data_IF_656283410197
#
_entry.id   IF_656283410197
#
_cell.length_a   1.000
_cell.length_b   1.000
_cell.length_c   1.000
_cell.angle_alpha   90.00
_cell.angle_beta   90.00
_cell.angle_gamma   90.00
#
_symmetry.space_group_name_H-M   'P 1'
#
loop_
_entity.id
_entity.type
_entity.pdbx_description
1 polymer ?
#
# COMPACT_ATOMS: atom_id res chain seq x y z
N UNK A 1 33.63 13.37 32.05
CA UNK A 1 32.63 11.91 32.29
C UNK A 1 33.47 11.29 31.32
N UNK A 2 33.63 10.14 31.19
CA UNK A 2 33.96 9.02 30.95
C UNK A 2 33.10 8.30 29.75
N UNK A 3 33.78 7.02 28.77
CA UNK A 3 32.68 7.52 27.83
C UNK A 3 31.58 5.83 28.84
N UNK A 4 32.38 4.82 29.34
CA UNK A 4 31.69 4.56 30.17
C UNK A 4 30.78 5.17 31.09
N UNK A 5 30.78 6.31 31.83
CA UNK A 5 30.06 6.76 32.63
C UNK A 5 28.98 7.81 31.15
N UNK A 6 29.20 7.65 30.10
CA UNK A 6 27.98 8.57 29.07
C UNK A 6 26.80 7.30 28.33
N UNK A 7 27.84 6.04 28.60
CA UNK A 7 27.06 4.75 28.23
C UNK A 7 25.75 4.60 29.21
N UNK A 8 26.47 4.79 30.34
CA UNK A 8 25.91 4.56 31.53
C UNK A 8 24.62 5.52 31.59
N UNK A 9 24.55 6.92 31.62
CA UNK A 9 23.61 7.74 31.24
C UNK A 9 22.72 7.54 30.37
N UNK A 10 22.91 7.44 29.05
CA UNK A 10 22.11 6.45 27.57
C UNK A 10 21.59 5.57 27.80
N UNK A 11 21.88 4.81 28.77
CA UNK A 11 21.10 3.60 29.42
C UNK A 11 20.01 3.92 30.08
N UNK A 12 20.16 4.57 31.42
CA UNK A 12 19.15 4.95 31.88
C UNK A 12 18.40 5.61 31.68
N UNK A 13 18.54 6.56 30.75
CA UNK A 13 17.67 7.71 29.62
C UNK A 13 17.19 7.14 28.80
N UNK A 14 17.48 5.74 27.96
CA UNK A 14 16.53 4.90 26.88
C UNK A 14 15.36 5.01 26.55
N UNK A 15 14.97 4.00 28.01
CA UNK A 15 13.34 3.78 28.22
C UNK A 15 12.39 4.91 27.66
N UNK A 16 12.82 6.42 27.77
CA UNK A 16 11.70 8.16 27.87
C UNK A 16 12.09 8.44 26.48
N UNK A 17 13.32 8.09 26.08
CA UNK A 17 14.45 9.22 25.07
C UNK A 17 14.61 8.55 24.35
N UNK A 18 14.49 6.96 23.43
CA UNK A 18 14.94 6.17 22.55
C UNK A 18 15.85 6.85 21.72
N UNK A 19 15.51 8.29 21.08
CA UNK A 19 15.83 8.79 20.19
C UNK A 19 17.64 9.01 20.25
N UNK A 20 17.69 8.86 21.94
CA UNK A 20 18.89 9.01 21.92
C UNK A 20 20.35 8.33 21.65
N UNK A 21 19.65 7.39 21.36
CA UNK A 21 20.83 6.22 21.18
C UNK A 21 21.56 7.05 19.42
N UNK A 22 20.23 6.87 18.84
CA UNK A 22 21.03 7.44 17.41
C UNK A 22 21.84 8.93 17.57
N UNK A 23 21.00 9.59 18.77
CA UNK A 23 22.27 11.23 18.55
C UNK A 23 23.53 10.63 19.19
N UNK A 24 23.78 9.89 19.69
CA UNK A 24 24.96 9.82 20.51
C UNK A 24 25.89 8.70 19.61
N UNK A 25 25.17 7.81 18.66
CA UNK A 25 25.99 7.16 18.01
C UNK A 25 26.13 8.33 16.66
N UNK A 26 25.27 9.23 16.33
CA UNK A 26 25.34 10.41 15.54
C UNK A 26 27.13 11.12 15.81
N UNK A 27 26.98 11.36 17.35
CA UNK A 27 27.81 12.38 17.55
C UNK A 27 29.29 11.85 17.37
N UNK A 28 29.23 10.47 17.40
CA UNK A 28 30.33 9.10 17.11
C UNK A 28 30.84 9.44 15.72
N UNK A 29 30.17 9.54 14.87
CA UNK A 29 30.01 9.20 13.90
C UNK A 29 30.49 10.59 13.20
N UNK A 30 30.27 11.73 13.52
CA UNK A 30 30.02 13.05 13.22
C UNK A 30 31.71 13.49 13.53
N UNK A 31 31.84 12.74 14.67
CA UNK A 31 33.34 13.44 15.13
C UNK A 31 34.35 12.62 14.46
N UNK A 32 34.27 11.32 14.24
CA UNK A 32 35.26 10.37 13.20
C UNK A 32 35.15 11.13 11.91
N UNK A 33 34.16 11.57 11.62
CA UNK A 33 34.15 12.20 10.05
C UNK A 33 34.59 13.18 9.60
N UNK A 34 35.23 14.02 11.21
CA UNK A 34 35.96 15.43 11.09
C UNK A 34 37.31 14.92 11.46
N UNK A 35 38.06 13.51 11.59
CA UNK A 35 39.24 13.36 12.30
C UNK A 35 39.69 13.88 13.58
N UNK A 36 38.65 13.92 14.58
CA UNK A 36 38.60 14.95 15.60
C UNK A 36 39.68 13.89 17.07
N UNK A 37 39.45 12.41 16.77
CA UNK A 37 40.36 11.96 17.76
C UNK A 37 41.49 11.91 18.29
N UNK A 38 42.18 12.56 19.06
CA UNK A 38 43.70 12.47 19.15
C UNK A 38 43.95 14.09 18.58
N UNK A 39 43.69 14.63 18.07
CA UNK A 39 44.09 16.03 17.42
C UNK A 39 43.88 17.00 18.41
N UNK A 40 43.21 16.93 19.66
CA UNK A 40 43.45 17.80 20.84
C UNK A 40 42.80 18.61 21.32
N UNK A 41 41.42 18.65 20.32
CA UNK A 41 39.97 19.35 20.64
C UNK A 41 39.46 17.96 21.27
N UNK A 42 39.03 18.95 22.42
CA UNK A 42 38.53 18.37 23.78
C UNK A 42 36.68 19.34 23.79
N UNK A 43 37.06 20.22 23.45
CA UNK A 43 35.29 21.38 24.17
C UNK A 43 34.77 21.43 22.63
N UNK A 44 33.88 21.75 22.83
CA UNK A 44 32.79 22.14 21.82
C UNK A 44 32.82 23.44 21.04
N UNK A 45 33.39 24.06 22.21
CA UNK A 45 34.09 25.87 21.66
C UNK A 45 35.24 25.49 20.44
N UNK A 46 36.32 24.73 20.97
CA UNK A 46 37.47 24.28 19.94
C UNK A 46 36.68 23.31 19.08
N UNK A 47 35.87 22.62 19.03
CA UNK A 47 35.48 22.19 17.76
C UNK A 47 34.69 23.17 16.95
N UNK A 48 33.98 23.86 17.41
CA UNK A 48 33.73 24.78 16.73
C UNK A 48 34.62 26.28 16.10
N UNK A 49 35.52 26.78 16.74
CA UNK A 49 36.29 27.47 16.73
C UNK A 49 37.76 26.60 15.01
N UNK A 50 37.85 25.00 15.29
CA UNK A 50 38.35 24.72 14.62
C UNK A 50 37.48 24.31 12.85
N UNK A 51 36.18 23.99 13.58
CA UNK A 51 35.19 23.87 12.03
C UNK A 51 33.91 24.50 12.62
N UNK A 52 34.26 26.08 11.61
CA UNK A 52 33.03 26.95 12.21
C UNK A 52 31.37 26.22 11.83
N UNK A 53 30.67 26.95 13.09
CA UNK A 53 29.24 25.92 12.86
C UNK A 53 28.70 26.71 11.77
N UNK A 54 27.93 26.29 11.10
CA UNK A 54 26.72 27.18 10.11
C UNK A 54 25.33 27.07 11.14
N UNK A 55 25.24 28.49 11.22
CA UNK A 55 23.65 28.65 12.05
C UNK A 55 22.81 29.36 11.04
N UNK A 56 23.09 29.47 9.60
CA UNK A 56 21.97 29.89 9.01
C UNK A 56 22.29 28.68 7.77
N UNK A 57 20.91 28.41 6.57
CA UNK A 57 21.06 27.43 6.25
C UNK A 57 20.87 28.39 4.34
N UNK A 58 21.27 27.53 3.48
CA UNK A 58 21.56 28.20 1.81
C UNK A 58 20.60 28.85 2.18
N UNK A 59 19.27 28.66 2.19
CA UNK A 59 17.69 29.23 1.99
C UNK A 59 17.65 30.18 3.22
N UNK A 60 18.45 30.51 3.78
CA UNK A 60 18.17 31.64 4.90
C UNK A 60 17.65 31.61 5.89
N UNK A 61 17.23 30.09 6.40
CA UNK A 61 16.70 29.81 7.59
C UNK A 61 17.82 29.17 8.85
N UNK A 62 17.32 29.59 9.75
CA UNK A 62 18.22 28.81 10.96
C UNK A 62 18.19 27.27 11.06
N UNK A 63 19.91 27.13 11.17
CA UNK A 63 20.26 25.96 11.20
C UNK A 63 19.43 25.20 12.61
N UNK A 64 18.33 23.74 12.13
CA UNK A 64 17.78 23.66 13.04
C UNK A 64 18.76 22.18 13.68
N UNK A 65 19.86 21.75 13.17
CA UNK A 65 20.92 20.38 13.22
C UNK A 65 22.11 21.08 13.34
N UNK A 66 22.98 20.11 14.43
CA UNK A 66 24.43 20.63 13.70
C UNK A 66 25.14 20.93 12.63
N UNK A 67 25.87 21.64 12.14
CA UNK A 67 25.96 21.96 10.98
C UNK A 67 27.68 22.70 11.36
N UNK A 68 29.17 21.99 10.28
CA UNK A 68 29.54 22.30 10.22
C UNK A 68 30.67 22.76 9.11
N UNK A 69 31.48 23.76 8.97
CA UNK A 69 31.74 23.53 7.67
C UNK A 69 33.44 22.82 7.59
N UNK A 70 34.13 22.57 6.52
CA UNK A 70 35.01 21.55 6.71
C UNK A 70 35.94 22.19 6.04
N UNK A 71 37.46 22.06 6.52
CA UNK A 71 38.88 22.62 5.90
C UNK A 71 39.14 22.61 4.04
N UNK A 72 38.75 21.81 3.72
CA UNK A 72 38.59 21.48 2.27
C UNK A 72 37.27 21.91 1.49
N UNK A 73 35.89 22.71 2.01
CA UNK A 73 35.36 23.09 1.59
C UNK A 73 33.81 22.27 1.96
N UNK A 74 32.71 22.72 1.58
CA UNK A 74 31.28 22.29 2.20
C UNK A 74 31.07 22.13 3.30
N UNK A 75 29.72 21.75 3.94
CA UNK A 75 29.69 21.53 5.15
C UNK A 75 29.18 20.15 5.68
N UNK A 76 29.12 19.57 6.72
CA UNK A 76 29.06 18.31 7.20
C UNK A 76 27.95 18.55 8.56
N UNK A 77 27.11 17.57 9.01
CA UNK A 77 25.61 17.79 9.01
C UNK A 77 25.27 16.52 9.94
N UNK A 78 25.26 16.71 11.21
CA UNK A 78 24.76 15.75 12.24
C UNK A 78 23.83 15.11 11.70
N UNK A 79 22.40 15.50 10.86
CA UNK A 79 21.45 15.17 10.58
C UNK A 79 21.69 13.88 9.72
N UNK A 80 22.38 13.74 8.59
CA UNK A 80 22.94 12.59 7.88
C UNK A 80 23.28 11.34 8.53
N UNK A 81 24.00 11.39 9.86
CA UNK A 81 24.94 10.25 10.44
C UNK A 81 23.60 9.62 11.29
N UNK A 82 22.53 10.86 11.46
CA UNK A 82 21.78 10.09 12.11
C UNK A 82 20.69 9.30 11.46
N UNK A 83 19.99 9.62 10.24
CA UNK A 83 19.53 8.96 9.57
C UNK A 83 20.16 7.88 9.00
N UNK A 84 21.30 7.85 8.81
CA UNK A 84 21.91 6.46 8.38
C UNK A 84 21.54 5.61 9.76
N UNK A 85 21.78 5.95 10.97
CA UNK A 85 21.79 4.74 12.46
C UNK A 85 20.55 4.64 12.61
N UNK A 86 19.03 5.60 12.03
CA UNK A 86 17.63 5.39 12.59
C UNK A 86 17.41 4.44 11.37
N UNK A 87 17.97 4.41 9.87
CA UNK A 87 18.03 3.30 8.87
C UNK A 87 18.39 2.53 9.04
N UNK A 88 19.06 1.73 9.90
CA UNK A 88 20.24 0.65 10.88
C UNK A 88 19.08 0.08 11.58
N UNK A 89 18.59 0.82 12.49
CA UNK A 89 18.05 0.37 13.39
C UNK A 89 16.53 -0.25 13.14
N UNK A 90 15.90 0.71 12.20
CA UNK A 90 14.11 0.54 11.61
C UNK A 90 14.34 -0.21 10.18
N UNK A 91 14.90 -0.30 9.81
CA UNK A 91 14.99 -0.86 8.36
C UNK A 91 15.52 -2.17 7.82
N UNK A 92 17.03 -1.91 8.78
CA UNK A 92 17.92 -3.09 8.84
C UNK A 92 17.53 -4.30 9.54
N UNK A 93 17.67 -3.29 11.09
CA UNK A 93 16.95 -4.33 12.03
C UNK A 93 15.90 -4.80 12.30
N UNK A 94 14.80 -4.00 11.49
CA UNK A 94 13.38 -4.17 11.94
C UNK A 94 13.15 -3.86 13.31
N UNK A 95 13.93 -2.84 13.96
CA UNK A 95 13.60 -2.36 15.56
C UNK A 95 12.36 -0.85 15.45
N UNK A 96 11.23 -1.52 14.58
CA UNK A 96 10.20 -0.60 14.28
C UNK A 96 9.51 0.49 15.60
N UNK A 97 10.36 -0.28 16.70
CA UNK A 97 9.83 0.40 17.99
C UNK A 97 10.90 1.76 18.44
N UNK A 98 12.03 1.73 17.51
CA UNK A 98 13.08 2.76 17.56
C UNK A 98 12.25 3.79 16.62
N UNK A 99 12.66 5.80 17.42
CA UNK A 99 11.29 6.56 16.72
C UNK A 99 12.46 6.80 15.67
N UNK A 100 11.39 7.03 14.49
CA UNK A 100 11.51 8.19 13.77
C UNK A 100 11.39 9.33 13.71
N UNK A 101 12.55 9.92 14.26
CA UNK A 101 12.63 11.36 14.87
C UNK A 101 13.79 12.26 14.45
N UNK A 102 14.21 11.97 13.21
CA UNK A 102 15.70 12.53 13.42
C UNK A 102 15.62 14.35 13.38
N UNK A 103 14.41 15.34 12.70
CA UNK A 103 14.21 16.50 12.79
C UNK A 103 13.90 16.74 14.39
N UNK A 104 13.32 15.83 15.35
CA UNK A 104 13.38 16.19 16.71
C UNK A 104 14.74 15.86 17.44
N UNK A 105 15.05 14.77 17.13
CA UNK A 105 16.73 14.32 17.85
C UNK A 105 17.46 15.27 17.71
N UNK A 106 17.90 15.74 16.17
CA UNK A 106 19.08 16.66 16.14
C UNK A 106 18.84 18.15 15.96
N UNK A 107 17.36 17.99 16.09
CA UNK A 107 17.06 19.50 16.55
C UNK A 107 17.53 19.61 18.19
N UNK A 108 17.62 18.85 19.03
CA UNK A 108 17.95 19.14 20.64
C UNK A 108 19.49 18.33 20.50
N UNK A 109 20.31 18.74 19.99
CA UNK A 109 21.41 18.31 19.99
C UNK A 109 22.11 19.09 21.24
N UNK A 110 22.20 20.86 20.87
CA UNK A 110 22.59 21.27 22.18
C UNK A 110 22.29 21.27 23.48
N UNK A 111 20.87 20.73 23.94
CA UNK A 111 20.71 19.36 24.72
C UNK A 111 21.82 18.64 25.51
N UNK A 112 22.44 18.48 24.38
CA UNK A 112 23.77 17.09 25.17
C UNK A 112 25.03 17.28 24.64
N UNK A 113 25.72 18.40 24.48
CA UNK A 113 26.49 18.95 24.63
C UNK A 113 27.69 18.47 25.60
N UNK A 114 27.11 17.75 26.51
CA UNK A 114 28.05 17.06 27.89
C UNK A 114 28.51 15.67 27.05
N UNK A 115 27.66 15.09 26.54
CA UNK A 115 28.01 13.93 25.55
C UNK A 115 28.65 14.01 24.54
N UNK A 116 28.74 15.51 23.30
CA UNK A 116 29.14 15.72 22.57
C UNK A 116 30.87 15.79 23.23
N UNK A 117 31.52 16.61 24.13
CA UNK A 117 32.60 16.90 24.87
C UNK A 117 32.82 15.80 25.50
N UNK A 118 32.40 14.39 25.73
CA UNK A 118 32.92 13.53 26.30
C UNK A 118 32.95 12.68 25.01
N UNK A 119 32.51 12.61 23.45
CA UNK A 119 32.87 12.03 22.83
C UNK A 119 34.07 12.71 22.21
N UNK A 120 34.51 14.15 22.11
CA UNK A 120 35.67 14.68 21.70
C UNK A 120 36.86 14.17 22.18
N UNK A 121 36.92 14.18 23.76
CA UNK A 121 38.00 13.30 24.77
C UNK A 121 38.37 12.18 24.82
N UNK A 122 37.40 10.81 23.75
CA UNK A 122 37.61 9.54 23.92
C UNK A 122 38.86 9.45 23.20
N UNK A 123 39.38 8.41 22.76
CA UNK A 123 40.15 8.07 21.80
C UNK A 123 39.38 7.33 20.95
N UNK A 124 39.33 7.09 19.50
CA UNK A 124 38.95 6.45 18.55
C UNK A 124 38.57 4.69 19.05
N UNK A 125 39.47 4.48 19.71
CA UNK A 125 38.93 2.86 19.92
C UNK A 125 38.02 2.74 20.79
N UNK A 126 37.83 3.84 21.65
CA UNK A 126 36.32 3.69 23.09
C UNK A 126 35.74 4.26 22.21
N UNK A 127 35.51 5.08 21.26
CA UNK A 127 34.58 5.51 20.36
C UNK A 127 33.51 4.16 19.72
N UNK A 128 34.91 3.76 18.96
CA UNK A 128 34.52 2.41 18.46
C UNK A 128 33.55 1.26 19.37
N UNK A 129 33.96 0.94 20.20
CA UNK A 129 33.31 0.19 21.04
C UNK A 129 32.44 1.04 22.04
N UNK A 130 32.09 2.15 22.54
CA UNK A 130 30.93 2.65 22.49
C UNK A 130 29.97 2.69 22.24
N UNK A 131 30.16 3.41 20.18
CA UNK A 131 29.58 2.96 19.10
C UNK A 131 28.78 1.21 19.51
N UNK A 132 29.73 0.21 19.15
CA UNK A 132 29.41 -0.64 19.20
C UNK A 132 28.03 -1.69 20.20
N UNK A 133 29.16 -0.88 21.48
CA UNK A 133 27.95 -1.24 22.86
C UNK A 133 26.89 -0.45 22.57
N UNK A 134 25.97 0.66 22.11
CA UNK A 134 24.75 1.80 21.85
C UNK A 134 23.82 0.63 20.76
N UNK A 135 24.41 0.21 20.07
CA UNK A 135 23.91 -0.68 19.20
C UNK A 135 23.48 -1.76 19.09
N UNK A 136 24.42 -2.79 20.26
CA UNK A 136 23.89 -3.90 20.86
C UNK A 136 22.98 -3.78 21.78
N UNK A 137 22.91 -2.50 22.33
CA UNK A 137 21.73 -1.99 23.73
C UNK A 137 20.71 -1.73 23.09
N UNK A 138 20.34 -1.57 21.95
CA UNK A 138 19.35 -1.42 21.01
C UNK A 138 18.77 -2.55 20.39
N UNK A 139 19.72 -3.18 19.83
CA UNK A 139 19.22 -4.30 19.43
C UNK A 139 19.26 -5.36 20.68
N UNK A 140 19.52 -5.45 21.69
CA UNK A 140 19.32 -6.56 22.59
C UNK A 140 17.63 -6.09 23.40
N UNK A 141 17.37 -4.79 23.74
CA UNK A 141 16.33 -4.57 24.32
C UNK A 141 15.15 -3.74 23.32
N UNK A 142 15.31 -3.85 22.15
CA UNK A 142 13.79 -3.39 20.93
C UNK A 142 14.10 -4.58 20.35
N UNK A 143 12.36 -5.29 20.50
CA UNK A 143 12.30 -6.10 19.48
C UNK A 143 11.99 -6.04 18.19
N UNK A 144 12.87 -7.56 17.35
CA UNK A 144 12.93 -7.09 15.99
C UNK A 144 11.56 -7.44 16.09
N UNK A 145 11.25 -6.83 14.71
CA UNK A 145 9.64 -7.19 14.07
C UNK A 145 9.39 -7.72 12.86
N UNK A 146 10.71 -8.42 12.45
CA UNK A 146 11.01 -9.04 11.41
C UNK A 146 9.71 -10.65 11.77
N UNK A 147 9.10 -10.96 10.49
CA UNK A 147 8.31 -11.37 10.17
C UNK A 147 8.41 -12.80 8.83
N UNK A 148 8.73 -13.79 8.83
CA UNK A 148 8.60 -14.30 7.40
C UNK A 148 7.61 -14.25 6.89
N UNK A 149 7.92 -13.53 5.52
CA UNK A 149 6.75 -13.52 4.55
C UNK A 149 5.94 -14.39 3.96
N UNK A 150 6.71 -16.06 3.86
CA UNK A 150 6.11 -16.75 3.53
C UNK A 150 5.22 -17.66 4.46
N UNK A 151 5.40 -17.03 5.78
CA UNK A 151 4.16 -17.45 6.56
C UNK A 151 2.84 -17.02 6.50
N UNK A 152 2.84 -15.99 5.31
CA UNK A 152 1.34 -15.52 4.88
C UNK A 152 0.72 -16.13 3.96
N UNK A 153 -0.28 -16.87 4.41
CA UNK A 153 -1.43 -17.20 3.05
C UNK A 153 -2.03 -16.49 2.19
N UNK A 154 -1.30 -15.95 1.04
CA UNK A 154 -2.42 -15.33 0.35
C UNK A 154 -3.35 -16.03 -0.95
N UNK A 155 -4.38 -16.03 -0.35
CA UNK A 155 -5.87 -16.19 -1.00
C UNK A 155 -5.44 -15.48 -2.89
N UNK A 156 -5.81 -16.61 -3.49
CA UNK A 156 -5.75 -15.92 -5.23
C UNK A 156 -6.69 -15.29 -5.40
N UNK A 157 -6.47 -13.93 -6.28
CA UNK A 157 -7.24 -12.86 -7.02
C UNK A 157 -8.28 -13.54 -7.64
N UNK A 158 -9.38 -14.69 -7.53
CA UNK A 158 -10.26 -15.12 -8.25
C UNK A 158 -11.05 -14.76 -9.02
N UNK A 159 -11.87 -12.74 -8.86
CA UNK A 159 -12.59 -12.47 -9.68
C UNK A 159 -11.83 -11.38 -10.73
N UNK A 160 -10.63 -11.15 -9.83
CA UNK A 160 -9.56 -10.68 -11.04
C UNK A 160 -9.16 -11.39 -12.40
N UNK A 161 -8.81 -12.54 -11.98
CA UNK A 161 -8.90 -14.01 -12.71
C UNK A 161 -9.59 -14.19 -13.53
N UNK A 162 -11.42 -14.17 -13.43
CA UNK A 162 -12.85 -13.95 -13.59
C UNK A 162 -12.92 -13.07 -14.96
N UNK A 163 -12.54 -11.81 -14.94
CA UNK A 163 -12.53 -10.77 -15.82
C UNK A 163 -11.50 -10.72 -16.23
N UNK A 164 -10.38 -11.23 -16.19
CA UNK A 164 -9.08 -11.62 -17.32
C UNK A 164 -9.20 -12.69 -18.22
N UNK A 165 -9.50 -14.05 -17.73
CA UNK A 165 -9.60 -15.50 -18.58
C UNK A 165 -10.54 -16.24 -18.94
N UNK A 166 -12.15 -15.95 -18.04
CA UNK A 166 -13.26 -16.42 -18.51
C UNK A 166 -14.00 -15.80 -19.35
N UNK A 167 -14.00 -17.08 -20.47
CA UNK A 167 -14.98 -16.26 -21.34
C UNK A 167 -16.42 -16.16 -21.12
N UNK A 168 -16.44 -14.54 -20.64
CA UNK A 168 -17.88 -13.91 -20.73
C UNK A 168 -18.55 -14.32 -21.67
N UNK A 169 -18.53 -14.35 -22.95
CA UNK A 169 -19.29 -14.59 -24.22
C UNK A 169 -19.57 -15.85 -25.04
N UNK A 170 -18.75 -16.66 -24.35
CA UNK A 170 -19.09 -18.24 -24.65
C UNK A 170 -20.31 -18.92 -24.64
N UNK A 171 -21.37 -18.41 -25.94
CA UNK A 171 -22.78 -19.24 -25.59
C UNK A 171 -22.95 -20.89 -26.25
N UNK A 172 -22.75 -21.74 -24.58
CA UNK A 172 -23.14 -22.72 -25.22
C UNK A 172 -24.61 -22.95 -25.63
N UNK A 173 -25.03 -23.95 -26.30
CA UNK A 173 -26.77 -24.44 -26.38
C UNK A 173 -27.43 -24.48 -25.13
N UNK A 174 -26.96 -24.48 -24.03
CA UNK A 174 -27.82 -24.30 -22.39
C UNK A 174 -27.19 -23.35 -21.97
N UNK A 175 -26.36 -22.16 -22.19
CA UNK A 175 -26.80 -20.91 -21.55
C UNK A 175 -27.41 -19.81 -21.94
N UNK A 176 -28.34 -19.13 -21.52
CA UNK A 176 -28.72 -17.90 -21.87
C UNK A 176 -28.11 -16.85 -21.97
N UNK A 177 -28.27 -16.36 -23.19
CA UNK A 177 -27.06 -15.06 -23.83
C UNK A 177 -27.20 -13.88 -22.18
N UNK A 178 -26.14 -13.13 -22.19
CA UNK A 178 -26.26 -12.21 -20.91
C UNK A 178 -26.21 -12.32 -19.36
N UNK A 179 -25.73 -14.20 -19.39
CA UNK A 179 -26.02 -14.27 -17.93
C UNK A 179 -24.76 -14.47 -17.36
N UNK A 180 -23.60 -14.94 -17.98
CA UNK A 180 -22.30 -14.54 -17.75
C UNK A 180 -22.13 -13.27 -17.49
N UNK A 181 -22.21 -12.57 -18.08
CA UNK A 181 -21.56 -11.14 -17.73
C UNK A 181 -22.60 -10.13 -16.99
N UNK A 182 -24.04 -11.05 -16.75
CA UNK A 182 -24.91 -10.26 -15.72
C UNK A 182 -24.57 -10.41 -14.08
N UNK A 183 -24.12 -12.22 -14.21
CA UNK A 183 -23.64 -12.79 -12.83
C UNK A 183 -22.02 -11.74 -12.33
N UNK A 184 -21.23 -11.37 -13.39
CA UNK A 184 -19.86 -10.73 -13.14
C UNK A 184 -20.39 -9.43 -12.53
N UNK A 185 -21.62 -8.17 -13.48
CA UNK A 185 -21.68 -7.81 -12.74
C UNK A 185 -22.85 -7.43 -11.60
N UNK A 186 -23.72 -8.47 -11.11
CA UNK A 186 -23.67 -8.68 -9.62
C UNK A 186 -22.95 -8.97 -8.99
N UNK A 187 -22.07 -9.92 -8.86
CA UNK A 187 -20.67 -9.98 -8.35
C UNK A 187 -19.99 -8.82 -7.58
N UNK A 188 -19.48 -8.11 -8.74
CA UNK A 188 -18.65 -6.94 -8.98
C UNK A 188 -19.83 -5.68 -7.58
N UNK A 189 -21.02 -5.51 -7.54
CA UNK A 189 -21.66 -4.62 -7.07
C UNK A 189 -21.91 -4.95 -6.34
N UNK A 190 -21.86 -6.05 -5.98
CA UNK A 190 -22.07 -6.77 -4.28
C UNK A 190 -20.68 -6.39 -3.72
N UNK A 191 -19.76 -6.51 -4.29
CA UNK A 191 -18.32 -6.70 -3.33
C UNK A 191 -18.42 -5.24 -3.58
N UNK A 192 -18.39 -4.57 -4.26
CA UNK A 192 -18.05 -2.76 -4.09
C UNK A 192 -19.41 -1.82 -3.61
N UNK A 193 -20.17 -2.37 -3.31
CA UNK A 193 -20.68 -1.76 -2.30
C UNK A 193 -21.57 -2.64 -1.34
N UNK A 194 -20.70 -3.01 -0.24
CA UNK A 194 -21.43 -4.00 0.84
C UNK A 194 -22.70 -3.86 2.02
N UNK A 195 -22.60 -2.39 2.01
CA UNK A 195 -23.86 -1.78 2.55
C UNK A 195 -25.14 -1.57 1.84
N UNK A 196 -25.47 -1.51 0.38
CA UNK A 196 -26.55 -1.71 -0.07
C UNK A 196 -26.99 -3.27 -0.06
N UNK A 197 -28.63 -3.28 0.11
CA UNK A 197 -29.29 -4.76 -0.81
C UNK A 197 -28.81 -4.72 -2.52
N UNK A 198 -27.81 -5.45 -2.90
CA UNK A 198 -27.82 -5.78 -4.01
C UNK A 198 -28.65 -6.99 -4.47
N UNK A 199 -29.77 -6.67 -5.62
CA UNK A 199 -30.76 -7.88 -6.05
C UNK A 199 -30.77 -7.96 -7.27
N UNK A 200 -30.95 -9.02 -7.76
CA UNK A 200 -30.68 -9.79 -8.94
C UNK A 200 -31.86 -10.87 -9.55
N UNK A 201 -31.83 -10.98 -11.12
CA UNK A 201 -32.88 -11.88 -11.67
C UNK A 201 -32.17 -12.92 -12.60
N UNK A 202 -33.16 -13.61 -12.84
CA UNK A 202 -32.84 -14.69 -13.83
C UNK A 202 -32.85 -13.50 -15.48
N UNK A 203 -31.63 -13.60 -16.09
CA UNK A 203 -31.90 -13.51 -17.57
C UNK A 203 -33.50 -13.24 -18.59
N UNK A 204 -33.79 -12.61 -19.44
CA UNK A 204 -34.89 -12.27 -19.94
C UNK A 204 -36.05 -12.87 -18.95
N UNK A 205 -36.09 -12.69 -18.01
CA UNK A 205 -37.03 -12.03 -16.86
C UNK A 205 -37.81 -10.78 -16.69
N UNK A 206 -38.35 -10.15 -17.98
CA UNK A 206 -38.75 -8.61 -18.40
C UNK A 206 -38.66 -7.75 -16.89
N UNK A 207 -37.97 -7.11 -16.73
CA UNK A 207 -37.64 -6.30 -15.00
C UNK A 207 -38.39 -5.11 -14.62
N UNK A 208 -39.07 -4.95 -15.79
CA UNK A 208 -40.71 -4.41 -15.53
C UNK A 208 -41.91 -5.13 -14.86
N UNK A 209 -41.90 -6.51 -14.79
CA UNK A 209 -42.96 -7.17 -14.16
C UNK A 209 -42.81 -7.54 -13.22
N UNK A 210 -41.52 -7.10 -12.05
CA UNK A 210 -40.98 -7.38 -11.07
C UNK A 210 -40.39 -5.64 -10.12
N UNK A 211 -40.81 -4.20 -10.76
CA UNK A 211 -40.88 -3.04 -10.51
C UNK A 211 -39.19 -2.71 -10.61
N UNK A 212 -38.35 -3.93 -11.02
CA UNK A 212 -36.72 -3.28 -11.15
C UNK A 212 -36.64 -2.24 -12.24
N UNK A 213 -35.89 -1.34 -11.71
CA UNK A 213 -35.33 -0.17 -12.79
C UNK A 213 -34.31 -1.22 -13.58
N UNK A 214 -32.93 -1.77 -13.21
CA UNK A 214 -31.98 -2.73 -14.12
C UNK A 214 -32.00 -4.46 -14.07
N UNK A 215 -30.88 -4.16 -14.34
CA UNK A 215 -30.65 -6.27 -14.48
C UNK A 215 -30.18 -6.28 -13.27
N UNK A 216 -29.62 -5.28 -12.43
CA UNK A 216 -29.23 -5.20 -10.59
C UNK A 216 -29.47 -4.27 -10.24
N UNK A 217 -30.07 -4.03 -9.20
CA UNK A 217 -30.66 -3.04 -8.31
C UNK A 217 -29.60 -3.45 -6.70
N UNK A 218 -29.64 -2.24 -6.92
CA UNK A 218 -28.80 -1.57 -4.92
C UNK A 218 -29.70 -0.56 -4.64
N UNK A 219 -30.57 -1.03 -3.55
CA UNK A 219 -30.92 -0.44 -2.52
C UNK A 219 -30.90 -0.38 -1.02
N UNK A 220 -30.77 1.21 -0.66
CA UNK A 220 -30.30 1.45 0.63
C UNK A 220 -32.01 1.71 1.38
N UNK A 221 -32.03 0.59 2.21
CA UNK A 221 -33.53 0.77 2.84
C UNK A 221 -34.77 0.49 1.14
N UNK A 222 -35.49 1.64 1.75
CA UNK A 222 -36.43 2.10 0.37
C UNK A 222 -35.86 2.73 -0.96
N UNK A 223 -34.71 3.36 -0.79
CA UNK A 223 -34.29 4.23 -1.66
C UNK A 223 -33.28 3.22 -2.91
N UNK A 224 -33.79 3.56 -3.99
CA UNK A 224 -32.88 3.28 -5.22
C UNK A 224 -31.32 3.96 -5.18
N UNK A 225 -30.76 3.42 -4.43
CA UNK A 225 -29.32 4.68 -4.39
C UNK A 225 -28.33 3.81 -5.92
N UNK A 226 -28.45 2.35 -6.29
CA UNK A 226 -27.39 2.09 -7.80
C UNK A 226 -28.10 1.04 -8.43
N UNK A 227 -28.51 1.10 -9.71
CA UNK A 227 -28.86 0.53 -10.88
C UNK A 227 -27.87 0.27 -11.79
N UNK A 228 -28.23 -0.78 -12.48
CA UNK A 228 -27.40 -1.28 -13.93
C UNK A 228 -28.36 -2.01 -14.31
N UNK A 229 -27.92 -1.23 -15.66
CA UNK A 229 -28.34 -2.15 -16.89
C UNK A 229 -26.64 -2.87 -17.51
N UNK A 230 -27.20 -4.31 -18.13
CA UNK A 230 -26.28 -5.13 -18.31
C UNK A 230 -26.47 -5.48 -19.95
N UNK A 231 -25.30 -5.15 -20.61
CA UNK A 231 -25.17 -5.13 -22.34
C UNK A 231 -23.83 -6.18 -22.48
N UNK A 232 -24.18 -7.22 -22.52
CA UNK A 232 -22.79 -8.43 -22.98
C UNK A 232 -22.60 -8.33 -24.84
N UNK A 233 -22.45 -6.88 -25.26
CA UNK A 233 -21.49 -6.53 -26.02
C UNK A 233 -20.89 -5.23 -26.03
N UNK A 234 -20.22 -5.01 -27.06
CA UNK A 234 -19.35 -3.60 -27.43
C UNK A 234 -20.51 -2.80 -27.44
N UNK A 235 -20.76 -1.23 -27.44
CA UNK A 235 -21.97 -0.36 -27.30
C UNK A 235 -20.93 0.56 -28.11
N UNK A 236 -21.09 0.88 -29.36
CA UNK A 236 -21.18 2.06 -30.30
C UNK A 236 -22.24 3.20 -30.30
N UNK A 237 -22.33 4.51 -30.54
CA UNK A 237 -22.76 5.43 -30.74
C UNK A 237 -24.43 4.87 -31.17
N UNK A 238 -24.37 4.31 -32.05
CA UNK A 238 -25.94 4.17 -32.53
C UNK A 238 -27.07 3.00 -31.33
N UNK A 239 -26.03 2.38 -30.51
CA UNK A 239 -27.00 1.73 -29.30
C UNK A 239 -27.15 2.71 -28.55
N UNK A 240 -26.52 3.91 -28.35
CA UNK A 240 -26.66 4.57 -27.24
C UNK A 240 -28.02 5.13 -26.62
N UNK A 241 -28.84 5.62 -27.86
CA UNK A 241 -29.75 6.20 -27.67
C UNK A 241 -31.14 5.13 -26.79
N UNK A 242 -30.48 3.73 -26.97
CA UNK A 242 -31.48 2.58 -26.34
C UNK A 242 -31.36 2.57 -24.76
N UNK A 243 -30.79 3.70 -24.14
CA UNK A 243 -30.59 3.86 -23.07
C UNK A 243 -31.03 5.28 -22.02
N UNK A 244 -32.18 5.97 -23.18
CA UNK A 244 -32.41 6.88 -22.35
C UNK A 244 -33.44 6.18 -21.28
N UNK A 245 -34.26 5.61 -21.53
CA UNK A 245 -35.67 5.34 -20.94
C UNK A 245 -34.64 4.82 -19.47
N UNK A 246 -33.85 3.76 -19.75
CA UNK A 246 -33.07 3.82 -18.16
C UNK A 246 -32.21 5.36 -17.90
N UNK A 247 -31.28 5.95 -18.43
CA UNK A 247 -31.02 7.11 -17.96
C UNK A 247 -32.17 7.90 -16.92
N UNK A 248 -33.59 8.36 -17.38
CA UNK A 248 -34.53 8.91 -17.02
C UNK A 248 -35.05 7.87 -16.01
N UNK A 249 -35.02 6.40 -15.86
CA UNK A 249 -35.51 6.14 -14.80
C UNK A 249 -34.62 6.42 -13.61
N UNK A 250 -33.62 6.14 -14.25
CA UNK A 250 -32.84 6.52 -12.61
C UNK A 250 -32.37 7.54 -12.18
N UNK A 251 -32.28 8.82 -12.96
CA UNK A 251 -32.53 10.36 -12.99
C UNK A 251 -33.81 10.77 -12.19
N UNK A 252 -34.76 10.17 -12.34
CA UNK A 252 -36.17 10.87 -11.33
C UNK A 252 -35.89 10.38 -9.90
N UNK A 253 -35.19 9.04 -9.76
CA UNK A 253 -35.02 8.29 -8.52
C UNK A 253 -33.76 9.23 -7.79
N UNK A 254 -33.10 9.55 -8.71
CA UNK A 254 -31.75 10.01 -7.79
C UNK A 254 -30.76 9.06 -7.63
N UNK A 255 -31.01 7.95 -8.60
CA UNK A 255 -29.94 6.87 -8.24
C UNK A 255 -28.93 6.76 -9.23
N UNK A 256 -28.10 6.61 -8.91
CA UNK A 256 -26.50 6.15 -9.75
C UNK A 256 -26.90 4.84 -11.02
N UNK A 257 -26.82 5.64 -12.11
CA UNK A 257 -27.30 4.47 -13.38
C UNK A 257 -25.82 3.69 -14.03
N UNK A 258 -25.99 2.53 -13.94
CA UNK A 258 -24.64 1.87 -14.41
C UNK A 258 -24.94 1.33 -15.87
N UNK A 259 -24.04 1.59 -16.73
CA UNK A 259 -24.50 0.51 -17.55
C UNK A 259 -23.08 -0.23 -17.86
N UNK A 260 -23.43 -1.40 -17.51
CA UNK A 260 -22.81 -2.49 -17.55
C UNK A 260 -22.01 -3.29 -19.01
N UNK A 261 -21.11 -2.84 -19.73
CA UNK A 261 -20.52 -3.36 -21.42
C UNK A 261 -19.61 -3.61 -21.30
N UNK A 262 -19.34 -5.28 -22.74
CA UNK A 262 -17.91 -5.39 -22.99
C UNK A 262 -16.85 -4.70 -23.42
N UNK A 263 -17.65 -3.03 -23.51
CA UNK A 263 -16.27 -2.21 -24.00
C UNK A 263 -17.56 -0.98 -24.35
N UNK A 264 -16.79 -0.01 -25.33
CA UNK A 264 -17.65 1.39 -25.30
C UNK A 264 -16.26 1.38 -26.79
N UNK A 265 -17.05 2.30 -27.59
CA UNK A 265 -16.54 3.65 -28.48
C UNK A 265 -16.35 4.61 -27.90
N UNK A 266 -15.38 5.39 -28.04
CA UNK A 266 -15.39 6.48 -27.14
C UNK A 266 -15.94 7.21 -27.08
N UNK A 267 -16.69 7.74 -28.58
CA UNK A 267 -18.00 8.70 -28.45
C UNK A 267 -19.32 7.95 -27.69
N UNK A 268 -19.45 6.78 -27.64
CA UNK A 268 -20.63 6.22 -26.88
C UNK A 268 -20.82 6.13 -25.81
N UNK A 269 -19.09 5.83 -24.96
CA UNK A 269 -18.62 6.18 -23.69
C UNK A 269 -19.03 7.25 -23.24
N UNK A 270 -19.06 8.60 -23.98
CA UNK A 270 -18.87 9.83 -23.73
C UNK A 270 -20.41 10.16 -23.81
N UNK A 271 -21.25 10.11 -24.70
CA UNK A 271 -22.61 9.88 -24.80
C UNK A 271 -23.28 9.10 -23.62
N UNK A 272 -22.55 8.06 -23.12
CA UNK A 272 -23.57 7.45 -22.04
C UNK A 272 -23.04 8.41 -20.62
N UNK A 273 -21.96 8.86 -20.38
CA UNK A 273 -21.83 9.84 -19.58
C UNK A 273 -22.45 11.40 -19.51
N UNK A 274 -22.86 11.76 -21.00
CA UNK A 274 -23.47 13.13 -21.00
C UNK A 274 -25.31 12.67 -20.89
N UNK A 275 -25.52 11.91 -20.38
CA UNK A 275 -27.30 11.04 -20.06
C UNK A 275 -27.07 11.38 -18.63
N UNK A 276 -25.82 11.03 -18.12
CA UNK A 276 -25.76 11.49 -16.08
C UNK A 276 -26.03 9.63 -16.06
N UNK A 277 -25.43 9.11 -17.09
CA UNK A 277 -25.11 7.52 -17.05
C UNK A 277 -23.57 7.21 -16.53
N UNK A 278 -23.09 6.29 -15.82
CA UNK A 278 -21.88 6.12 -15.73
C UNK A 278 -21.53 4.79 -16.65
N UNK A 279 -20.28 4.86 -17.53
CA UNK A 279 -20.60 3.38 -18.67
C UNK A 279 -19.00 2.74 -17.82
N UNK A 280 -19.35 1.56 -17.30
CA UNK A 280 -18.55 0.60 -16.57
C UNK A 280 -18.02 -0.28 -17.77
N UNK A 281 -17.06 -0.96 -18.34
CA UNK A 281 -16.70 -2.00 -19.30
C UNK A 281 -15.91 -2.88 -18.08
N UNK A 282 -15.29 -3.95 -18.74
CA UNK A 282 -14.62 -5.24 -18.24
C UNK A 282 -13.28 -4.68 -17.93
N UNK A 283 -12.72 -3.27 -18.92
CA UNK A 283 -11.28 -3.10 -18.66
C UNK A 283 -11.34 -1.68 -17.16
N UNK A 284 -12.39 -1.10 -17.03
CA UNK A 284 -12.89 -0.33 -15.97
C UNK A 284 -13.12 -0.96 -14.65
N UNK A 285 -13.95 -2.25 -15.09
CA UNK A 285 -13.92 -3.18 -13.77
C UNK A 285 -12.40 -4.21 -13.45
N UNK A 286 -12.07 -4.27 -14.20
CA UNK A 286 -10.81 -4.68 -13.76
C UNK A 286 -9.31 -3.58 -12.74
N UNK A 287 -9.44 -2.66 -13.55
CA UNK A 287 -9.05 -1.89 -12.91
C UNK A 287 -9.14 -1.21 -11.65
N UNK A 288 -10.59 -1.40 -11.25
CA UNK A 288 -10.85 -1.17 -10.46
C UNK A 288 -10.69 -2.65 -9.41
N UNK A 289 -10.77 -3.92 -9.27
CA UNK A 289 -10.76 -5.26 -9.53
C UNK A 289 -9.19 -5.00 -8.77
N UNK A 290 -8.29 -4.45 -9.30
CA UNK A 290 -6.72 -4.34 -9.34
C UNK A 290 -6.46 -4.10 -8.03
N UNK A 291 -7.14 -3.24 -7.31
CA UNK A 291 -6.97 -2.66 -6.02
C UNK A 291 -7.99 -3.63 -4.43
N UNK A 292 -8.52 -4.74 -5.28
CA UNK A 292 -9.21 -5.01 -4.32
C UNK A 292 -8.65 -6.00 -2.72
N UNK A 293 -8.83 -6.36 -1.74
CA UNK A 293 -8.28 -7.31 -0.73
C UNK A 293 -9.00 -8.49 -1.32
N UNK A 294 -8.50 -9.50 -0.31
CA UNK A 294 -9.10 -10.97 -0.41
C UNK A 294 -10.71 -11.12 -0.17
N UNK A 295 -11.09 -9.94 0.54
CA UNK A 295 -12.64 -10.36 0.88
C UNK A 295 -13.25 -10.13 -0.25
N UNK A 296 -13.20 -8.92 -0.66
CA UNK A 296 -13.78 -8.44 -1.88
C UNK A 296 -13.63 -9.49 -3.08
N UNK A 297 -13.26 -10.13 -3.49
CA UNK A 297 -12.37 -10.62 -4.44
C UNK A 297 -13.25 -11.90 -4.10
N UNK A 298 -13.68 -12.60 -2.76
CA UNK A 298 -14.10 -13.53 -2.81
C UNK A 298 -15.54 -13.34 -2.63
N UNK A 299 -16.07 -12.36 -2.10
CA UNK A 299 -17.57 -11.92 -2.26
C UNK A 299 -18.17 -11.83 -3.85
N UNK A 300 -16.87 -10.95 -4.44
CA UNK A 300 -17.53 -10.99 -6.02
C UNK A 300 -17.79 -12.67 -6.75
N UNK A 301 -16.83 -13.57 -6.32
CA UNK A 301 -17.11 -14.71 -6.89
C UNK A 301 -18.18 -15.56 -5.95
N UNK A 302 -18.43 -15.31 -4.81
CA UNK A 302 -19.49 -16.60 -4.09
C UNK A 302 -20.96 -16.05 -4.56
N UNK A 303 -21.01 -14.46 -5.24
CA UNK A 303 -21.84 -13.86 -5.27
C UNK A 303 -22.40 -14.29 -6.78
N UNK A 304 -21.12 -14.35 -7.79
CA UNK A 304 -21.75 -15.12 -8.87
C UNK A 304 -21.91 -16.14 -8.96
N UNK A 305 -21.39 -17.69 -8.55
CA UNK A 305 -21.68 -18.71 -8.22
C UNK A 305 -23.38 -18.73 -7.50
N UNK A 306 -23.72 -17.87 -6.34
CA UNK A 306 -25.17 -17.83 -6.18
C UNK A 306 -25.86 -17.41 -7.00
N UNK A 307 -25.88 -16.40 -8.05
CA UNK A 307 -26.08 -16.38 -9.05
C UNK A 307 -26.33 -17.18 -10.07
N UNK A 308 -25.47 -17.82 -10.58
CA UNK A 308 -25.75 -18.85 -11.74
C UNK A 308 -26.16 -20.25 -10.46
N UNK A 309 -25.80 -20.84 -9.35
CA UNK A 309 -26.80 -21.78 -9.32
C UNK A 309 -28.26 -21.51 -8.68
N UNK A 310 -28.45 -20.11 -8.11
CA UNK A 310 -29.20 -19.95 -7.46
C UNK A 310 -30.33 -18.90 -7.86
N UNK A 311 -30.18 -17.87 -8.44
CA UNK A 311 -30.87 -17.14 -9.18
C UNK A 311 -30.86 -17.73 -10.40
N UNK A 312 -30.28 -17.95 -11.35
CA UNK A 312 -30.39 -18.28 -13.04
C UNK A 312 -30.52 -19.86 -13.33
N UNK A 313 -30.11 -20.95 -12.37
CA UNK A 313 -30.31 -22.03 -11.91
C UNK A 313 -30.27 -22.71 -13.10
N UNK A 314 -28.82 -22.18 -13.85
CA UNK A 314 -28.56 -22.32 -14.78
C UNK A 314 -26.97 -23.97 -14.83
N UNK A 315 -27.11 -24.80 -14.80
CA UNK A 315 -25.92 -25.74 -14.60
C UNK A 315 -24.87 -25.47 -15.48
N UNK A 316 -24.87 -25.43 -16.73
CA UNK A 316 -23.69 -25.31 -17.38
C UNK A 316 -23.03 -24.29 -16.95
N UNK A 317 -23.59 -22.97 -16.81
CA UNK A 317 -22.70 -22.10 -16.37
C UNK A 317 -22.19 -22.43 -14.77
N UNK A 318 -23.01 -22.65 -14.43
CA UNK A 318 -22.22 -23.77 -12.74
C UNK A 318 -21.43 -24.32 -12.89
N UNK A 319 -21.00 -25.56 -13.57
CA UNK A 319 -20.24 -25.85 -14.12
C UNK A 319 -18.94 -25.40 -14.63
N UNK A 320 -19.23 -24.52 -15.47
CA UNK A 320 -18.45 -23.78 -16.32
C UNK A 320 -17.43 -22.92 -15.11
N UNK A 321 -17.84 -21.90 -14.42
CA UNK A 321 -17.56 -21.22 -13.48
C UNK A 321 -16.84 -22.04 -12.08
N UNK A 322 -17.44 -23.26 -11.80
CA UNK A 322 -17.00 -24.04 -10.93
C UNK A 322 -15.38 -24.69 -11.51
N UNK A 323 -15.47 -25.48 -13.19
CA UNK A 323 -13.72 -25.97 -13.27
C UNK A 323 -13.22 -24.67 -13.71
N UNK A 324 -13.60 -23.14 -14.20
CA UNK A 324 -12.64 -22.13 -14.42
C UNK A 324 -12.21 -22.03 -12.72
N UNK A 325 -12.40 -21.77 -11.42
CA UNK A 325 -12.31 -21.11 -10.38
C UNK A 325 -11.59 -22.21 -9.85
N UNK A 326 -11.15 -23.39 -10.28
CA UNK A 326 -10.43 -24.28 -9.41
C UNK A 326 -9.55 -24.27 -10.03
N UNK A 327 -9.01 -24.35 -11.71
CA UNK A 327 -8.12 -24.06 -12.36
C UNK A 327 -7.43 -22.66 -12.42
N UNK A 328 -7.98 -21.95 -12.05
CA UNK A 328 -7.57 -20.21 -12.28
C UNK A 328 -6.68 -20.19 -10.71
N UNK A 329 -7.35 -20.48 -9.61
CA UNK A 329 -7.01 -21.20 -8.23
C UNK A 329 -5.23 -21.65 -8.21
N UNK A 330 -5.52 -22.97 -8.76
CA UNK A 330 -3.83 -23.86 -8.84
C UNK A 330 -3.27 -23.11 -9.21
N UNK A 331 -3.34 -22.81 -10.85
CA UNK A 331 -2.34 -22.13 -11.60
C UNK A 331 -1.80 -20.71 -10.90
N UNK A 332 -2.79 -20.10 -10.19
CA UNK A 332 -1.93 -18.79 -9.83
C UNK A 332 -1.16 -19.35 -8.19
N UNK A 333 -1.47 -20.35 -7.56
CA UNK A 333 -0.63 -20.69 -6.43
C UNK A 333 0.96 -21.15 -6.74
N UNK A 334 0.35 -22.03 -8.03
CA UNK A 334 2.12 -22.33 -9.20
C UNK A 334 2.57 -21.50 -8.75
N UNK A 335 2.04 -20.51 -9.60
CA UNK A 335 2.86 -18.96 -10.40
C UNK A 335 3.41 -18.19 -9.50
N UNK A 336 2.45 -18.51 -8.16
CA UNK A 336 3.16 -17.61 -7.14
C UNK A 336 4.50 -18.17 -6.51
N UNK A 337 4.23 -19.70 -6.01
CA UNK A 337 5.47 -20.61 -5.76
C UNK A 337 6.21 -20.20 -6.26
N UNK A 338 6.80 -20.14 -7.47
CA UNK A 338 7.81 -20.19 -8.23
C UNK A 338 8.32 -18.91 -8.56
N UNK A 339 7.36 -17.75 -8.21
CA UNK A 339 8.09 -15.89 -8.30
C UNK A 339 8.63 -16.01 -6.59
N UNK A 340 8.44 -16.37 -5.80
CA UNK A 340 8.77 -16.54 -4.52
C UNK A 340 10.08 -17.43 -4.24
N UNK A 341 10.29 -17.87 -4.37
CA UNK A 341 11.26 -19.26 -5.02
C UNK A 341 12.40 -18.43 -5.49
N UNK A 342 12.32 -17.67 -6.78
CA UNK A 342 13.50 -17.01 -7.28
C UNK A 342 13.56 -16.04 -6.75
N UNK A 343 12.89 -14.98 -5.97
CA UNK A 343 13.08 -14.20 -5.19
C UNK A 343 13.92 -14.46 -4.09
N UNK A 344 13.82 -14.95 -3.42
CA UNK A 344 14.92 -16.43 -2.41
C UNK A 344 15.82 -15.99 -2.37
N UNK A 345 16.53 -16.92 -3.87
CA UNK A 345 17.61 -17.38 -4.51
C UNK A 345 18.21 -16.12 -4.98
N UNK A 346 17.82 -14.86 -5.35
CA UNK A 346 18.48 -13.67 -5.36
C UNK A 346 18.86 -12.89 -4.17
N UNK A 347 18.07 -12.94 -3.27
CA UNK A 347 18.85 -12.23 -1.72
C UNK A 347 19.80 -13.57 -1.24
N UNK A 348 19.74 -14.43 -1.61
CA UNK A 348 21.24 -15.39 -0.86
C UNK A 348 22.62 -15.17 -1.44
N UNK A 349 22.37 -14.99 -3.08
CA UNK A 349 23.20 -14.33 -3.98
C UNK A 349 23.55 -13.16 -4.04
N UNK A 350 23.05 -12.21 -3.55
CA UNK A 350 23.58 -10.95 -3.03
C UNK A 350 24.41 -10.44 -2.07
N UNK A 351 24.27 -11.47 -0.88
CA UNK A 351 24.73 -11.79 0.70
C UNK A 351 25.93 -12.76 0.89
N UNK A 352 25.91 -13.12 -0.57
CA UNK A 352 27.41 -14.35 -0.80
C UNK A 352 28.65 -13.27 -1.55
#
# INVERSE_FOLDING_TARGET
MTPDELFHEFEAGFRRRKYTAGLLVSFIDFVQALDVPGSGVTTFAELTAKFPQVTTTSRGDSANTLIVEKPGGGTLSLRGFYDAIETYYRAEEKRFDYPSAAPFATGRWADFIPWLETVLTATAEELVKLRARVNQFVLDNLKSQAFDPNSVEVEPPLFRLLLERFDLTAVSRREPTGASFQGITFGFLRADNPHLQIEIDKVRTGSRRLQRIGDVDGWEGGRLAISAEVKQYHITSAGVQQLEGFANATGIRGALGVVAALGFDDDARQAVSDMGLIPLDRATMLQIVELWDPIKQRTAVTSFVYYASHVEKNSSLSDRLSAFLTQAGADWQEARAAAVEVATEGEQNESS
#
